data_IF_521443262734
#
_entry.id   IF_521443262734
#
_cell.length_a   1.000
_cell.length_b   1.000
_cell.length_c   1.000
_cell.angle_alpha   90.00
_cell.angle_beta   90.00
_cell.angle_gamma   90.00
#
_symmetry.space_group_name_H-M   'P 1'
#
loop_
_entity.id
_entity.type
_entity.pdbx_description
1 polymer ?
#
# COMPACT_ATOMS: atom_id res chain seq x y z
N UNK A 1 1.07 -18.20 7.76
CA UNK A 1 0.15 -16.98 8.94
C UNK A 1 0.03 -15.88 8.60
N UNK A 2 -1.06 -15.21 7.55
CA UNK A 2 -2.04 -15.19 8.22
C UNK A 2 -2.61 -13.62 8.02
N UNK A 3 -3.36 -13.60 6.78
CA UNK A 3 -3.81 -12.53 6.55
C UNK A 3 -4.51 -12.77 5.46
N UNK A 4 -5.31 -13.60 5.38
CA UNK A 4 -6.33 -13.47 4.77
C UNK A 4 -7.87 -12.44 5.37
N UNK A 5 -7.37 -11.51 5.09
CA UNK A 5 -8.99 -10.52 5.60
C UNK A 5 -9.97 -11.01 4.70
N UNK A 6 -10.67 -11.86 5.61
CA UNK A 6 -11.96 -12.12 5.63
C UNK A 6 -12.57 -11.03 5.53
N UNK A 7 -12.87 -10.73 4.38
CA UNK A 7 -14.25 -9.94 4.18
C UNK A 7 -15.32 -10.64 4.81
N UNK A 8 -15.84 -11.21 6.25
CA UNK A 8 -16.27 -11.40 7.05
C UNK A 8 -17.50 -10.81 6.51
N UNK A 9 -18.53 -11.27 6.19
CA UNK A 9 -19.92 -11.26 5.04
C UNK A 9 -20.84 -10.08 6.61
N UNK A 10 -21.00 -9.32 6.45
CA UNK A 10 -22.17 -8.39 7.20
C UNK A 10 -23.12 -9.48 6.52
N UNK A 11 -23.41 -10.57 7.02
CA UNK A 11 -24.71 -11.33 7.41
C UNK A 11 -25.88 -10.23 8.22
N UNK A 12 -26.48 -9.82 7.29
CA UNK A 12 -27.77 -9.58 7.52
C UNK A 12 -28.61 -8.41 8.93
N UNK A 13 -27.85 -7.10 9.60
CA UNK A 13 -28.29 -6.37 10.24
C UNK A 13 -29.00 -5.70 9.38
N UNK A 14 -30.66 -5.98 9.56
CA UNK A 14 -31.33 -4.74 8.66
C UNK A 14 -31.02 -3.46 8.89
N UNK A 15 -30.74 -2.68 8.12
CA UNK A 15 -30.51 -1.28 8.07
C UNK A 15 -31.28 -0.81 8.77
N UNK A 16 -31.56 -0.32 9.99
CA UNK A 16 -32.66 0.44 11.04
C UNK A 16 -32.90 1.86 10.40
N UNK A 17 -31.93 1.96 10.13
CA UNK A 17 -31.92 3.67 9.20
C UNK A 17 -32.72 3.98 8.25
N UNK A 18 -31.88 2.59 6.90
CA UNK A 18 -33.26 2.39 5.89
C UNK A 18 -34.43 2.66 5.88
N UNK A 19 -34.62 1.44 7.08
CA UNK A 19 -36.12 1.30 7.37
C UNK A 19 -37.00 2.51 7.75
N UNK A 20 -36.38 3.30 8.88
CA UNK A 20 -37.01 3.96 9.23
C UNK A 20 -36.77 5.36 8.17
N UNK A 21 -36.25 5.87 7.16
CA UNK A 21 -36.01 6.46 6.08
C UNK A 21 -37.27 5.82 4.89
N UNK A 22 -37.41 4.56 5.09
CA UNK A 22 -38.42 3.93 3.66
C UNK A 22 -39.75 3.97 4.73
N UNK A 23 -40.05 3.57 5.84
CA UNK A 23 -41.50 4.03 6.70
C UNK A 23 -41.54 5.60 6.51
N UNK A 24 -40.80 6.43 6.64
CA UNK A 24 -41.14 8.09 6.79
C UNK A 24 -41.47 8.48 5.48
N UNK A 25 -41.04 7.86 3.97
CA UNK A 25 -41.12 7.92 2.96
C UNK A 25 -42.61 7.48 2.07
N UNK A 26 -42.82 6.33 3.24
CA UNK A 26 -44.16 6.02 2.68
C UNK A 26 -45.28 6.59 3.55
N UNK A 27 -44.97 6.86 5.04
CA UNK A 27 -45.83 8.08 5.17
C UNK A 27 -46.11 9.22 4.78
N UNK A 28 -45.21 9.83 4.13
CA UNK A 28 -44.70 10.96 3.46
C UNK A 28 -46.20 10.94 1.99
N UNK A 29 -45.67 9.63 1.69
CA UNK A 29 -46.58 9.37 0.27
C UNK A 29 -47.95 9.28 0.97
N UNK A 30 -48.44 8.77 1.80
CA UNK A 30 -50.12 8.61 2.16
C UNK A 30 -50.21 9.71 2.31
N UNK A 31 -49.37 10.98 2.97
CA UNK A 31 -49.66 12.55 3.49
C UNK A 31 -50.13 12.67 1.93
N UNK A 32 -49.39 12.72 0.77
CA UNK A 32 -49.46 13.29 -0.61
C UNK A 32 -51.20 12.62 -0.69
N UNK A 33 -51.37 11.31 -0.93
CA UNK A 33 -52.61 11.11 -0.96
C UNK A 33 -53.73 11.74 -0.27
N UNK A 34 -53.60 11.79 0.74
CA UNK A 34 -54.54 12.32 1.55
C UNK A 34 -54.78 14.37 1.43
N UNK A 35 -53.86 14.46 0.85
CA UNK A 35 -53.55 16.06 0.41
C UNK A 35 -53.92 15.91 -0.89
N UNK A 36 -54.04 15.11 -1.64
CA UNK A 36 -54.30 15.03 -3.25
C UNK A 36 -55.35 14.78 -3.51
N UNK A 37 -56.68 15.48 -3.12
CA UNK A 37 -58.26 15.11 -2.95
C UNK A 37 -58.76 15.89 -3.96
N UNK A 38 -59.78 15.40 -4.89
CA UNK A 38 -60.62 15.80 -5.86
C UNK A 38 -60.67 17.12 -5.50
N UNK A 39 -60.94 17.46 -4.20
CA UNK A 39 -61.64 18.76 -3.55
C UNK A 39 -60.48 20.17 -3.44
N UNK A 40 -59.32 19.50 -3.13
CA UNK A 40 -58.32 20.69 -3.12
C UNK A 40 -57.70 20.40 -4.93
N UNK A 41 -57.71 19.81 -5.89
CA UNK A 41 -57.46 20.07 -6.88
C UNK A 41 -58.62 21.02 -7.77
N UNK A 42 -60.07 20.43 -7.43
CA UNK A 42 -60.74 21.52 -8.02
C UNK A 42 -60.54 23.32 -7.40
N UNK A 43 -60.43 23.55 -6.23
CA UNK A 43 -60.31 24.50 -5.45
C UNK A 43 -59.13 25.55 -6.56
N UNK A 44 -58.33 24.66 -6.85
CA UNK A 44 -56.38 24.79 -7.44
C UNK A 44 -56.64 24.95 -9.01
N UNK A 45 -57.58 24.47 -9.84
CA UNK A 45 -58.05 24.31 -10.64
C UNK A 45 -59.32 24.52 -11.17
N UNK A 46 -59.90 25.54 -10.76
CA UNK A 46 -61.26 25.75 -11.05
C UNK A 46 -62.08 26.04 -12.42
N UNK A 47 -61.44 25.99 -13.27
CA UNK A 47 -61.91 25.81 -14.76
C UNK A 47 -61.37 24.49 -15.18
N UNK A 48 -61.34 23.39 -14.92
CA UNK A 48 -61.41 22.43 -15.77
C UNK A 48 -62.58 21.06 -14.95
N UNK A 49 -63.17 20.93 -16.51
CA UNK A 49 -64.16 19.82 -16.17
C UNK A 49 -63.66 18.22 -14.98
N UNK A 50 -64.33 18.19 -14.97
CA UNK A 50 -63.91 17.45 -13.36
C UNK A 50 -63.79 15.90 -14.03
N UNK A 51 -64.02 15.20 -15.20
CA UNK A 51 -63.36 14.52 -15.60
C UNK A 51 -61.78 14.44 -16.20
N UNK A 52 -61.74 15.89 -16.49
CA UNK A 52 -60.44 16.03 -16.98
C UNK A 52 -59.36 16.21 -15.79
N UNK A 53 -59.85 16.81 -14.59
CA UNK A 53 -59.35 17.38 -13.59
C UNK A 53 -59.04 15.84 -12.76
N UNK A 54 -59.43 15.33 -12.59
CA UNK A 54 -59.48 13.64 -12.02
C UNK A 54 -58.46 12.92 -12.98
N UNK A 55 -57.86 13.17 -13.89
CA UNK A 55 -57.16 12.36 -15.07
C UNK A 55 -55.79 13.54 -14.77
N UNK A 56 -55.94 14.76 -14.44
CA UNK A 56 -55.01 15.52 -14.83
C UNK A 56 -53.96 14.92 -12.56
N UNK A 57 -54.93 14.97 -11.81
CA UNK A 57 -55.02 14.35 -10.70
C UNK A 57 -54.32 13.02 -10.55
N UNK A 58 -54.66 12.03 -10.98
CA UNK A 58 -54.09 10.89 -11.11
C UNK A 58 -52.47 10.42 -11.39
N UNK A 59 -52.76 11.12 -12.73
CA UNK A 59 -51.20 11.53 -13.69
C UNK A 59 -50.26 12.11 -13.19
N UNK A 60 -50.78 13.44 -12.24
CA UNK A 60 -49.62 13.89 -11.43
C UNK A 60 -49.25 13.10 -10.16
N UNK A 61 -50.14 12.59 -9.15
CA UNK A 61 -49.53 11.92 -8.25
C UNK A 61 -49.13 11.15 -8.51
N UNK A 62 -49.06 10.21 -9.84
CA UNK A 62 -48.28 9.22 -10.06
C UNK A 62 -47.05 9.12 -10.75
N UNK A 63 -46.85 10.48 -11.40
CA UNK A 63 -45.43 11.28 -11.73
C UNK A 63 -44.77 11.44 -10.07
N UNK A 64 -45.35 12.35 -9.66
CA UNK A 64 -44.49 12.84 -8.27
C UNK A 64 -43.95 11.23 -7.65
N UNK A 65 -44.69 10.32 -7.79
CA UNK A 65 -44.52 9.06 -6.34
C UNK A 65 -43.40 8.43 -7.56
N UNK A 66 -43.27 8.38 -8.90
CA UNK A 66 -42.28 7.57 -9.53
C UNK A 66 -41.07 8.17 -9.13
N UNK A 67 -41.05 9.91 -9.16
CA UNK A 67 -40.28 10.72 -9.21
C UNK A 67 -39.53 10.51 -7.64
N UNK A 68 -39.97 10.38 -6.70
CA UNK A 68 -39.52 10.14 -5.03
C UNK A 68 -39.09 8.62 -4.81
N UNK A 69 -39.58 7.87 -5.54
CA UNK A 69 -39.03 6.50 -5.78
C UNK A 69 -37.56 6.50 -6.69
N UNK A 70 -37.23 7.60 -7.17
CA UNK A 70 -36.01 8.03 -7.75
C UNK A 70 -34.27 8.05 -6.79
N UNK A 71 -34.90 8.31 -5.38
CA UNK A 71 -34.07 8.05 -4.29
C UNK A 71 -33.87 6.86 -4.33
N UNK A 72 -34.80 5.58 -4.71
CA UNK A 72 -34.07 4.62 -4.66
C UNK A 72 -32.40 4.18 -5.69
N UNK A 73 -32.48 5.09 -6.61
CA UNK A 73 -31.54 5.02 -7.55
C UNK A 73 -29.93 5.59 -7.32
N UNK A 74 -30.08 6.54 -5.99
CA UNK A 74 -28.65 6.47 -5.61
C UNK A 74 -28.02 6.01 -4.79
N UNK A 75 -28.24 4.67 -4.99
CA UNK A 75 -27.42 3.50 -3.56
C UNK A 75 -27.28 4.53 -2.75
N UNK A 76 -28.82 5.26 -1.76
CA UNK A 76 -28.57 5.19 -0.66
C UNK A 76 -28.17 3.96 0.45
N UNK A 77 -28.26 3.14 -0.16
CA UNK A 77 -28.19 1.77 1.12
C UNK A 77 -26.64 1.36 1.23
N UNK A 78 -25.70 1.58 0.52
CA UNK A 78 -24.82 1.27 0.96
C UNK A 78 -23.97 2.30 1.67
N UNK A 79 -24.29 3.97 1.36
CA UNK A 79 -23.88 4.81 2.00
C UNK A 79 -24.59 4.71 3.54
N UNK A 80 -25.88 4.53 3.64
CA UNK A 80 -26.47 4.36 5.03
C UNK A 80 -25.86 3.14 5.80
N UNK A 81 -25.38 2.34 5.24
CA UNK A 81 -24.96 1.33 5.84
C UNK A 81 -23.34 1.35 6.36
N UNK A 82 -22.55 2.24 5.71
CA UNK A 82 -21.66 2.95 6.09
C UNK A 82 -21.45 3.80 6.77
N UNK A 83 -22.37 4.73 7.17
CA UNK A 83 -22.81 5.44 8.10
C UNK A 83 -23.24 5.04 9.21
N UNK A 84 -24.21 4.49 9.50
CA UNK A 84 -24.65 3.05 10.36
C UNK A 84 -23.19 3.10 10.97
N UNK A 85 -22.32 1.65 10.52
CA UNK A 85 -21.10 1.46 10.64
C UNK A 85 -20.30 2.69 11.52
N UNK A 86 -19.91 4.21 11.04
CA UNK A 86 -19.27 5.00 11.42
C UNK A 86 -19.66 5.47 13.15
N UNK A 87 -20.99 5.49 13.08
CA UNK A 87 -22.19 6.22 13.78
C UNK A 87 -21.95 4.94 15.45
N UNK A 88 -21.91 3.93 14.74
CA UNK A 88 -21.61 2.57 16.04
C UNK A 88 -20.50 2.50 16.82
N UNK A 89 -19.39 2.81 15.46
CA UNK A 89 -18.18 2.77 15.94
C UNK A 89 -17.75 3.96 17.26
N UNK A 90 -18.46 5.21 17.19
CA UNK A 90 -17.99 6.22 17.75
C UNK A 90 -18.73 6.45 18.72
N UNK A 91 -20.05 5.31 18.40
CA UNK A 91 -20.53 5.65 20.15
C UNK A 91 -19.87 4.18 20.89
N UNK A 92 -19.34 3.70 20.29
CA UNK A 92 -18.32 2.63 21.05
C UNK A 92 -17.14 2.98 21.92
N UNK A 93 -16.56 4.04 20.87
CA UNK A 93 -15.77 4.76 21.39
C UNK A 93 -15.52 5.88 22.51
N UNK A 94 -17.18 6.40 22.54
CA UNK A 94 -17.42 7.52 23.21
C UNK A 94 -17.75 6.28 24.74
N UNK A 95 -18.27 5.44 24.28
CA UNK A 95 -18.71 4.49 25.98
C UNK A 95 -16.99 4.13 26.44
N UNK A 96 -16.40 3.52 26.04
CA UNK A 96 -14.73 3.36 26.20
C UNK A 96 -14.04 4.69 26.99
N UNK A 97 -14.27 5.63 27.22
CA UNK A 97 -13.85 6.67 27.57
C UNK A 97 -12.28 7.26 27.09
N UNK A 98 -11.96 6.51 25.93
CA UNK A 98 -10.21 6.82 25.45
C UNK A 98 -9.88 7.98 26.00
N UNK A 99 -8.94 7.72 26.59
CA UNK A 99 -7.34 9.22 26.58
C UNK A 99 -7.40 9.88 25.47
N UNK A 100 -7.30 11.20 25.91
CA UNK A 100 -7.78 12.40 24.78
C UNK A 100 -6.77 12.06 23.55
N UNK A 101 -5.39 10.95 23.60
CA UNK A 101 -4.59 10.72 22.85
C UNK A 101 -4.57 9.40 22.19
N UNK A 102 -5.23 8.37 22.66
CA UNK A 102 -5.50 7.29 22.64
C UNK A 102 -5.38 6.97 20.50
N UNK A 103 -4.51 5.93 20.14
CA UNK A 103 -4.35 6.17 18.72
C UNK A 103 -5.72 5.30 18.44
N UNK A 104 -7.18 5.20 19.21
CA UNK A 104 -8.30 4.57 18.54
C UNK A 104 -9.13 6.20 18.54
N UNK A 105 -8.41 7.40 18.59
CA UNK A 105 -9.49 8.48 18.43
C UNK A 105 -8.76 9.52 16.90
N UNK A 106 -7.75 8.86 16.41
CA UNK A 106 -6.90 9.69 15.23
C UNK A 106 -7.87 10.32 14.62
N UNK A 107 -9.25 9.36 14.29
CA UNK A 107 -10.37 9.91 12.79
C UNK A 107 -11.26 10.93 13.98
N UNK A 108 -11.13 10.98 15.07
CA UNK A 108 -12.15 12.00 15.01
C UNK A 108 -11.92 13.84 15.49
N UNK A 109 -12.81 14.38 14.68
CA UNK A 109 -12.98 15.84 14.62
C UNK A 109 -13.04 16.36 15.63
N UNK A 110 -11.84 17.57 15.75
CA UNK A 110 -12.17 18.43 16.96
C UNK A 110 -11.81 19.91 16.46
N UNK A 111 -13.02 20.55 16.91
CA UNK A 111 -12.85 22.17 16.83
C UNK A 111 -11.90 23.02 16.64
N UNK A 112 -10.76 22.19 17.45
CA UNK A 112 -9.52 23.23 17.24
C UNK A 112 -7.97 22.40 15.97
N UNK A 113 -8.94 21.49 15.36
CA UNK A 113 -7.66 21.04 14.38
C UNK A 113 -7.77 21.55 13.61
N UNK A 114 -6.30 22.13 13.16
CA UNK A 114 -6.02 22.82 12.58
C UNK A 114 -6.11 21.53 11.20
N UNK A 115 -6.66 22.37 9.64
CA UNK A 115 -6.29 21.66 8.94
C UNK A 115 -5.45 21.29 8.16
N UNK A 116 -4.10 21.67 8.54
CA UNK A 116 -2.76 21.18 8.10
C UNK A 116 -2.65 20.12 8.88
N UNK A 117 -3.11 19.53 10.19
CA UNK A 117 -3.18 18.52 10.58
C UNK A 117 -3.72 17.14 10.36
N UNK A 118 -5.51 17.86 9.88
CA UNK A 118 -6.00 16.77 9.31
C UNK A 118 -5.24 16.33 7.81
N UNK A 119 -4.99 17.13 7.12
CA UNK A 119 -4.25 16.62 5.46
C UNK A 119 -3.06 16.01 5.92
N UNK A 120 -2.17 16.13 7.12
CA UNK A 120 -1.19 15.52 7.34
C UNK A 120 -1.58 14.08 7.82
N UNK A 121 -2.23 13.91 8.99
CA UNK A 121 -3.00 12.58 9.36
C UNK A 121 -3.26 12.07 8.17
N UNK A 122 -3.80 12.28 6.71
CA UNK A 122 -4.10 11.39 5.74
C UNK A 122 -3.20 11.21 4.69
N UNK A 123 -2.18 12.27 4.78
CA UNK A 123 -0.95 11.73 4.27
C UNK A 123 0.50 10.79 4.81
N UNK A 124 0.21 10.61 6.37
CA UNK A 124 0.95 10.01 6.79
C UNK A 124 0.98 8.64 7.02
N UNK A 125 -0.92 8.23 6.43
CA UNK A 125 -0.94 6.44 6.31
C UNK A 125 -0.36 5.84 5.73
N UNK A 126 -0.03 7.35 4.06
CA UNK A 126 0.22 6.72 3.03
C UNK A 126 1.41 6.40 2.60
N UNK A 127 2.36 7.91 3.59
CA UNK A 127 3.61 7.99 3.87
C UNK A 127 4.20 6.44 4.74
N UNK A 128 3.83 6.00 5.74
CA UNK A 128 4.08 4.82 6.37
C UNK A 128 4.15 3.79 5.60
N UNK A 129 3.95 3.23 4.34
CA UNK A 129 3.93 2.29 3.54
C UNK A 129 5.18 2.97 2.24
N UNK A 130 5.03 3.61 2.25
CA UNK A 130 6.45 4.59 1.24
C UNK A 130 7.78 4.37 2.14
N UNK A 131 7.63 4.35 3.39
CA UNK A 131 8.82 5.21 4.39
C UNK A 131 9.04 3.15 4.33
N UNK A 132 8.16 2.11 5.00
CA UNK A 132 9.12 0.83 4.84
C UNK A 132 9.42 -0.02 3.68
N UNK A 133 8.91 0.61 2.50
CA UNK A 133 9.66 0.22 1.48
C UNK A 133 10.91 0.93 1.09
N UNK A 134 11.05 2.17 1.55
CA UNK A 134 12.40 2.62 1.07
C UNK A 134 13.77 1.90 2.26
N UNK A 135 13.47 1.73 3.72
CA UNK A 135 13.93 1.65 4.29
C UNK A 135 14.29 -0.18 3.99
N UNK A 136 13.20 -0.85 3.34
CA UNK A 136 13.84 -2.40 3.01
C UNK A 136 14.70 -2.44 1.97
N UNK A 137 14.53 -1.28 0.27
CA UNK A 137 15.45 -0.93 -0.51
C UNK A 137 16.83 -0.37 0.50
N UNK A 138 16.85 0.29 0.99
CA UNK A 138 18.32 0.64 1.86
C UNK A 138 18.84 -0.62 2.14
N UNK A 139 17.81 -1.23 3.41
CA UNK A 139 18.76 -2.88 3.79
C UNK A 139 19.26 -3.27 2.66
N UNK A 140 18.95 -3.74 1.28
CA UNK A 140 19.59 -4.64 0.35
C UNK A 140 20.51 -3.90 -0.42
N UNK A 141 20.51 -2.51 -0.38
CA UNK A 141 21.76 -1.92 -0.98
C UNK A 141 22.47 -1.81 0.11
N UNK A 142 22.55 -1.73 1.45
CA UNK A 142 23.39 -1.82 2.47
C UNK A 142 24.30 -3.21 2.18
N UNK A 143 23.65 -4.42 2.34
CA UNK A 143 23.79 -5.92 1.79
C UNK A 143 24.53 -6.16 0.78
N UNK A 144 24.11 -5.58 -0.35
CA UNK A 144 24.48 -5.54 -1.81
C UNK A 144 26.45 -4.74 -1.98
N UNK A 145 26.44 -3.45 -0.88
CA UNK A 145 27.49 -3.36 -1.16
C UNK A 145 28.48 -3.98 -0.02
N UNK A 146 28.22 -4.50 1.40
CA UNK A 146 28.80 -5.18 2.15
C UNK A 146 29.04 -6.50 1.05
N UNK A 147 28.72 -6.83 0.31
CA UNK A 147 28.98 -8.16 -0.52
C UNK A 147 29.83 -7.65 -1.57
N UNK A 148 29.90 -6.64 -2.78
CA UNK A 148 30.92 -6.07 -3.64
C UNK A 148 31.83 -5.28 -2.59
N UNK A 149 31.61 -4.61 -1.48
CA UNK A 149 33.20 -4.72 -0.67
C UNK A 149 34.10 -6.06 -0.58
N UNK A 150 33.89 -7.01 0.21
CA UNK A 150 33.84 -8.48 0.41
C UNK A 150 34.63 -8.88 -1.12
N UNK A 151 34.08 -9.05 -2.42
CA UNK A 151 34.81 -9.19 -3.13
C UNK A 151 35.77 -8.50 -3.71
N UNK A 152 35.79 -6.95 -3.85
CA UNK A 152 36.86 -5.94 -3.79
C UNK A 152 38.24 -6.40 -2.69
N UNK A 153 37.56 -6.57 -1.52
CA UNK A 153 38.88 -6.95 -0.94
C UNK A 153 39.45 -8.62 -1.03
N UNK A 154 38.80 -9.67 -1.80
CA UNK A 154 39.05 -10.72 -2.06
C UNK A 154 40.21 -10.77 -3.07
N UNK A 155 39.68 -9.72 -4.38
CA UNK A 155 40.23 -9.41 -5.16
C UNK A 155 41.83 -9.02 -5.07
N UNK A 156 42.25 -7.65 -4.15
CA UNK A 156 43.19 -6.87 -3.57
C UNK A 156 43.78 -8.22 -3.07
N UNK A 157 43.36 -9.27 -2.24
CA UNK A 157 44.13 -10.08 -1.74
C UNK A 157 44.64 -10.94 -2.86
N UNK A 158 44.24 -11.11 -3.75
CA UNK A 158 44.79 -12.50 -4.68
C UNK A 158 45.36 -11.31 -5.66
N UNK A 159 45.30 -10.32 -6.10
CA UNK A 159 46.28 -9.67 -6.72
C UNK A 159 48.16 -9.66 -6.28
N UNK A 160 47.85 -9.07 -4.58
CA UNK A 160 48.83 -8.61 -4.02
C UNK A 160 49.56 -10.00 -3.42
N UNK A 161 48.91 -11.35 -3.44
CA UNK A 161 49.46 -12.86 -3.88
C UNK A 161 50.36 -13.14 -5.66
N UNK A 162 49.17 -12.86 -6.12
CA UNK A 162 49.87 -12.98 -7.36
C UNK A 162 51.42 -11.83 -7.66
N UNK A 163 51.43 -10.65 -7.18
CA UNK A 163 52.79 -9.61 -7.50
C UNK A 163 53.66 -10.62 -6.33
N UNK A 164 53.61 -10.87 -5.62
CA UNK A 164 54.41 -11.74 -4.72
C UNK A 164 55.12 -12.49 -5.16
N UNK A 165 54.37 -13.53 -5.92
CA UNK A 165 54.96 -14.76 -6.84
C UNK A 165 55.62 -14.36 -7.74
N UNK A 166 54.76 -13.72 -8.07
CA UNK A 166 56.18 -12.83 -9.58
C UNK A 166 57.08 -12.28 -9.12
N UNK A 167 57.52 -11.45 -8.08
CA UNK A 167 58.22 -10.79 -7.83
C UNK A 167 59.84 -12.06 -7.05
N UNK A 168 58.75 -13.01 -6.95
CA UNK A 168 59.72 -14.29 -6.18
C UNK A 168 60.13 -14.91 -7.33
N UNK A 169 59.61 -15.39 -8.54
CA UNK A 169 59.46 -15.74 -9.75
C UNK A 169 60.87 -15.06 -10.32
N UNK A 170 60.80 -13.67 -10.80
CA UNK A 170 61.77 -12.76 -11.36
C UNK A 170 62.95 -12.90 -10.56
N UNK A 171 63.02 -12.99 -8.99
CA UNK A 171 63.91 -12.90 -8.32
C UNK A 171 64.83 -13.97 -8.58
N UNK A 172 63.68 -14.75 -8.90
CA UNK A 172 64.69 -16.44 -9.31
C UNK A 172 65.28 -16.92 -10.63
N UNK A 173 64.52 -16.21 -11.64
CA UNK A 173 65.46 -16.09 -12.60
C UNK A 173 66.07 -15.24 -12.40
N UNK A 174 66.37 -13.66 -11.98
CA UNK A 174 68.01 -13.35 -12.06
C UNK A 174 68.88 -13.95 -11.22
N UNK A 175 68.96 -14.87 -10.21
CA UNK A 175 69.66 -15.79 -10.02
C UNK A 175 69.92 -16.74 -10.63
N UNK A 176 69.07 -17.53 -11.77
CA UNK A 176 69.25 -18.40 -12.41
C UNK A 176 70.30 -17.63 -13.66
N UNK A 177 69.80 -16.83 -13.80
CA UNK A 177 70.69 -15.58 -14.94
C UNK A 177 72.50 -15.68 -14.35
N UNK A 178 72.63 -14.73 -12.87
CA UNK A 178 73.65 -14.82 -12.58
C UNK A 178 74.22 -16.42 -12.52
N UNK A 179 73.75 -17.27 -12.17
CA UNK A 179 74.22 -18.49 -12.06
C UNK A 179 74.62 -19.05 -12.86
N UNK A 180 74.01 -18.75 -14.53
CA UNK A 180 74.40 -19.39 -15.86
C UNK A 180 75.68 -18.40 -16.28
N UNK A 181 75.64 -16.96 -16.34
CA UNK A 181 76.82 -16.34 -16.51
C UNK A 181 77.95 -16.55 -15.47
N UNK A 182 78.08 -17.14 -14.51
CA UNK A 182 78.80 -17.66 -13.85
C UNK A 182 79.24 -18.90 -14.51
N UNK A 183 78.27 -20.07 -14.88
CA UNK A 183 78.40 -21.97 -15.23
C UNK A 183 79.26 -22.01 -16.66
N UNK A 184 79.49 -20.46 -17.61
CA UNK A 184 80.62 -20.49 -18.47
C UNK A 184 81.58 -20.82 -18.17
N UNK A 185 81.98 -20.98 -17.01
CA UNK A 185 83.48 -21.82 -16.79
C UNK A 185 83.23 -23.46 -15.75
N UNK A 186 82.56 -24.15 -16.09
CA UNK A 186 81.92 -25.60 -17.10
C UNK A 186 80.90 -26.45 -15.73
N UNK A 187 80.03 -26.06 -15.20
CA UNK A 187 79.04 -27.02 -15.32
C UNK A 187 77.85 -27.38 -15.19
N UNK A 188 77.44 -27.82 -16.25
CA UNK A 188 75.72 -27.85 -16.70
C UNK A 188 75.11 -28.96 -16.02
N UNK A 189 75.40 -29.02 -14.83
CA UNK A 189 74.99 -30.30 -14.28
C UNK A 189 73.76 -29.46 -13.17
N UNK A 190 74.45 -28.53 -12.49
CA UNK A 190 73.80 -27.52 -11.53
C UNK A 190 72.47 -27.22 -11.90
N UNK A 191 73.15 -26.50 -13.10
CA UNK A 191 71.61 -25.89 -13.52
C UNK A 191 70.21 -26.25 -13.96
N UNK A 192 70.39 -27.79 -14.33
CA UNK A 192 69.48 -29.08 -14.65
C UNK A 192 68.96 -29.35 -13.57
N UNK A 193 69.65 -29.62 -12.56
CA UNK A 193 68.68 -29.88 -11.15
C UNK A 193 68.33 -28.67 -10.73
N UNK A 194 68.31 -27.83 -10.67
CA UNK A 194 67.92 -26.54 -10.26
C UNK A 194 66.45 -25.94 -11.04
N UNK A 195 66.65 -26.42 -12.28
CA UNK A 195 65.57 -26.37 -13.35
C UNK A 195 64.39 -27.19 -12.68
N UNK A 196 64.86 -28.42 -12.69
CA UNK A 196 63.58 -29.52 -11.57
C UNK A 196 63.18 -29.08 -10.80
N UNK A 197 64.17 -28.56 -9.72
CA UNK A 197 63.31 -28.25 -8.37
C UNK A 197 62.11 -26.88 -8.48
N UNK A 198 62.69 -26.15 -9.26
CA UNK A 198 61.33 -24.87 -9.67
C UNK A 198 60.40 -25.47 -10.44
N UNK A 199 60.32 -26.59 -11.69
CA UNK A 199 59.22 -27.56 -11.71
C UNK A 199 58.29 -27.94 -11.08
N UNK A 200 59.06 -28.29 -9.65
CA UNK A 200 58.45 -28.75 -8.68
C UNK A 200 57.80 -27.74 -7.72
N UNK A 201 58.59 -26.64 -7.13
CA UNK A 201 57.73 -25.78 -6.95
C UNK A 201 57.13 -24.36 -7.60
N UNK A 202 56.98 -24.34 -9.17
CA UNK A 202 56.01 -23.89 -9.90
C UNK A 202 55.02 -24.78 -10.16
N UNK A 203 54.83 -25.75 -9.31
CA UNK A 203 53.81 -27.08 -9.62
C UNK A 203 52.29 -26.27 -10.34
N UNK A 204 51.75 -27.46 -11.25
CA UNK A 204 50.60 -26.92 -11.97
C UNK A 204 49.57 -26.06 -11.09
N UNK A 205 48.79 -25.12 -12.28
CA UNK A 205 47.88 -24.49 -11.95
C UNK A 205 46.63 -25.41 -11.63
#
# INVERSE_FOLDING_TARGET
MADVVEHAASAGTENVRLERMREALSKFLEFIDLKANAKNFAVSLPDLDEVALEKVRLLFVQDLKSEIRLVTKYDLRARLDELELLTSEADERQKRDYAPHASELKDVWRPDLDISTAIRARVATEQESRIAALEEELAELYASNAESYARIEASEAHIHAAQEQVSVSCAMLDKLLASVALSDQGNGRSVHTMMDALITELGPA
#
